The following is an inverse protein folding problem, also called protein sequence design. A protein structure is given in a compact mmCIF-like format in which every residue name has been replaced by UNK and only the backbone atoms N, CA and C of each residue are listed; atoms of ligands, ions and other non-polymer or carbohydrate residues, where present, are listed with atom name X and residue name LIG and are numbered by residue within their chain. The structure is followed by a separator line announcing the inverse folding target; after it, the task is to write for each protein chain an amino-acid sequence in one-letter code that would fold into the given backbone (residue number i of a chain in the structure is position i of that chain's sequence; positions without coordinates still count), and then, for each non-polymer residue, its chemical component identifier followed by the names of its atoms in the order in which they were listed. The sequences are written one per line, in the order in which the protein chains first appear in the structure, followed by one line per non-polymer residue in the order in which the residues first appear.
data_IF_181837486404
#
_entry.id   IF_181837486404
#
_cell.length_a   1.000
_cell.length_b   1.000
_cell.length_c   1.000
_cell.angle_alpha   90.00
_cell.angle_beta   90.00
_cell.angle_gamma   90.00
#
_symmetry.space_group_name_H-M   'P 1'
#
loop_
_entity.id
_entity.type
_entity.pdbx_description
1 polymer ?
#
# COMPACT_ATOMS: atom_id res chain seq x y z
N UNK A 1 9.87 5.52 -21.95
CA UNK A 1 8.75 4.89 -20.51
C UNK A 1 9.79 3.88 -20.02
N UNK A 2 10.41 4.56 -18.67
CA UNK A 2 10.57 3.66 -17.33
C UNK A 2 11.71 4.14 -16.56
N UNK A 3 12.46 5.35 -16.68
CA UNK A 3 13.42 5.98 -15.50
C UNK A 3 12.82 6.16 -14.16
N UNK A 4 11.61 7.12 -14.55
CA UNK A 4 11.03 7.51 -13.39
C UNK A 4 10.08 6.14 -12.36
N UNK A 5 9.53 4.96 -13.16
CA UNK A 5 8.92 4.07 -12.27
C UNK A 5 10.73 3.39 -11.68
N UNK A 6 11.65 3.35 -12.46
CA UNK A 6 12.26 2.58 -11.91
C UNK A 6 13.43 3.83 -10.30
N UNK A 7 13.16 4.76 -10.43
CA UNK A 7 13.09 5.64 -9.50
C UNK A 7 12.19 5.72 -8.49
N UNK A 8 11.10 5.61 -8.74
CA UNK A 8 9.76 5.47 -8.03
C UNK A 8 10.24 3.94 -6.95
N UNK A 9 10.36 2.90 -7.59
CA UNK A 9 10.85 1.81 -7.17
C UNK A 9 11.84 1.22 -6.09
N UNK A 10 12.99 2.17 -6.20
CA UNK A 10 14.31 2.30 -5.66
C UNK A 10 13.78 3.39 -4.32
N UNK A 11 12.99 3.83 -4.19
CA UNK A 11 13.20 4.54 -3.64
C UNK A 11 11.34 4.24 -2.69
N UNK A 12 10.79 3.58 -3.22
CA UNK A 12 9.80 2.62 -2.48
C UNK A 12 10.46 1.76 -1.51
N UNK A 13 11.43 0.57 -2.06
CA UNK A 13 12.23 0.11 -1.23
C UNK A 13 13.26 0.43 -0.31
N UNK A 14 13.49 1.97 -0.58
CA UNK A 14 14.52 2.84 0.90
C UNK A 14 13.59 2.66 1.90
N UNK A 15 12.08 3.48 1.19
CA UNK A 15 10.97 3.86 2.68
C UNK A 15 10.76 2.54 3.56
N UNK A 16 10.26 1.00 2.94
CA UNK A 16 9.82 -0.04 3.16
C UNK A 16 11.15 -0.70 4.17
N UNK A 17 12.61 -0.15 4.01
CA UNK A 17 13.78 -0.51 4.48
C UNK A 17 14.09 0.46 5.91
N UNK A 18 13.70 1.49 5.65
CA UNK A 18 13.54 2.98 6.90
C UNK A 18 12.60 2.69 7.43
N UNK A 19 11.06 2.26 7.38
CA UNK A 19 10.06 1.65 8.32
C UNK A 19 9.76 0.51 8.97
N UNK A 20 11.03 -0.73 8.59
CA UNK A 20 11.58 -1.79 8.92
C UNK A 20 12.33 -1.69 10.04
N UNK A 21 12.04 -3.07 11.21
CA UNK A 21 12.67 -3.36 11.86
C UNK A 21 14.05 -3.85 11.27
N UNK A 22 15.16 -3.56 12.27
CA UNK A 22 16.25 -3.91 11.49
C UNK A 22 16.88 -4.93 12.13
N UNK A 23 17.74 -5.50 11.43
CA UNK A 23 18.28 -7.28 11.99
C UNK A 23 19.77 -6.57 13.01
N UNK A 24 20.90 -7.31 13.31
CA UNK A 24 21.93 -6.81 13.74
C UNK A 24 23.19 -6.22 13.05
N UNK A 25 22.69 -6.87 11.90
CA UNK A 25 23.66 -6.43 10.67
C UNK A 25 22.66 -4.39 10.04
N UNK A 26 21.92 -4.27 10.67
CA UNK A 26 21.22 -3.09 10.12
C UNK A 26 20.38 -2.97 9.14
N UNK A 27 19.94 -4.47 8.48
CA UNK A 27 19.42 -4.85 7.33
C UNK A 27 18.03 -4.90 7.86
N UNK A 28 16.68 -5.02 6.45
CA UNK A 28 15.64 -4.67 6.97
C UNK A 28 14.96 -6.10 7.24
N UNK A 29 14.40 -6.56 8.02
CA UNK A 29 13.79 -7.96 8.61
C UNK A 29 12.55 -8.19 7.72
N UNK A 30 12.80 -9.20 6.91
CA UNK A 30 11.54 -9.57 6.25
C UNK A 30 11.28 -11.36 6.91
N UNK A 31 10.31 -11.09 7.05
CA UNK A 31 9.26 -12.05 7.79
C UNK A 31 8.05 -12.54 6.56
N UNK A 32 8.25 -14.08 6.51
CA UNK A 32 7.20 -14.51 5.38
C UNK A 32 7.41 -13.58 3.89
N UNK A 33 8.47 -13.28 3.62
CA UNK A 33 8.67 -12.45 2.26
C UNK A 33 8.32 -11.04 2.36
N UNK A 34 7.94 -10.84 3.50
CA UNK A 34 6.86 -8.99 3.57
C UNK A 34 7.91 -8.42 4.67
N UNK A 35 7.96 -7.38 4.48
CA UNK A 35 9.05 -6.26 5.32
C UNK A 35 8.44 -6.32 7.02
N UNK A 36 9.25 -6.61 7.80
CA UNK A 36 8.84 -6.55 9.23
C UNK A 36 8.42 -4.96 9.27
N UNK A 37 7.29 -4.20 9.07
CA UNK A 37 7.29 -2.92 9.10
C UNK A 37 6.75 -2.79 11.12
N UNK A 38 7.93 -1.61 11.13
CA UNK A 38 7.76 -1.18 12.80
C UNK A 38 6.14 -0.09 12.60
N UNK A 39 6.15 1.04 11.91
CA UNK A 39 5.36 2.08 11.43
C UNK A 39 4.86 1.90 10.21
N UNK A 40 3.70 1.08 10.19
CA UNK A 40 2.54 1.01 9.09
C UNK A 40 1.99 2.77 8.69
N UNK A 41 2.04 4.00 9.71
CA UNK A 41 1.00 4.93 9.11
C UNK A 41 2.13 5.68 8.45
N UNK A 42 3.38 5.48 9.77
CA UNK A 42 4.29 6.31 8.92
C UNK A 42 4.97 5.98 7.30
N UNK A 43 4.61 4.32 7.14
CA UNK A 43 5.07 3.88 6.13
C UNK A 43 4.39 4.46 4.66
N UNK A 44 2.96 4.69 5.10
CA UNK A 44 1.95 5.41 4.65
C UNK A 44 2.07 6.56 3.66
N UNK A 45 2.22 7.30 4.74
CA UNK A 45 2.01 8.38 4.49
C UNK A 45 3.20 8.96 3.88
N UNK A 46 5.27 8.45 3.61
CA UNK A 46 5.92 8.82 2.58
C UNK A 46 5.86 7.87 1.40
N UNK A 47 5.03 6.67 1.53
CA UNK A 47 4.49 6.37 0.27
C UNK A 47 3.83 6.63 -0.50
N UNK A 48 2.27 7.45 -0.07
CA UNK A 48 1.69 8.27 -0.53
C UNK A 48 2.64 9.75 -0.97
N UNK A 49 3.24 10.28 -0.28
CA UNK A 49 4.16 12.06 -0.80
C UNK A 49 5.12 11.12 -1.73
N UNK A 50 5.58 10.27 -2.27
CA UNK A 50 6.50 9.37 -3.14
C UNK A 50 5.69 9.69 -4.18
N UNK A 51 4.56 8.53 -4.49
CA UNK A 51 3.55 8.66 -5.30
C UNK A 51 2.90 10.00 -6.24
N UNK A 52 2.59 11.13 -5.38
CA UNK A 52 2.09 12.46 -5.20
C UNK A 52 3.31 13.17 -6.04
N UNK A 53 4.70 12.97 -5.81
CA UNK A 53 5.28 13.83 -6.06
C UNK A 53 5.68 13.57 -7.59
N UNK A 54 6.58 12.07 -7.09
CA UNK A 54 7.03 11.54 -8.60
C UNK A 54 5.93 10.64 -10.00
N UNK A 55 4.99 10.30 -9.31
CA UNK A 55 3.97 9.91 -10.46
C UNK A 55 2.46 10.82 -9.97
N UNK A 56 3.15 12.31 -10.78
CA UNK A 56 2.26 13.13 -11.04
C UNK A 56 0.93 12.43 -11.70
N UNK A 57 0.05 12.09 -11.60
CA UNK A 57 -1.19 12.01 -12.12
C UNK A 57 -1.81 12.22 -13.54
N UNK A 58 -1.07 12.72 -14.56
CA UNK A 58 -1.74 13.24 -15.65
C UNK A 58 -2.49 11.86 -15.99
N UNK A 59 -4.30 11.81 -15.28
CA UNK A 59 -5.50 11.87 -15.12
C UNK A 59 -5.51 10.35 -16.32
N UNK A 60 -5.19 9.32 -16.13
CA UNK A 60 -5.69 7.99 -17.02
C UNK A 60 -5.03 6.50 -16.77
N UNK A 61 -3.67 6.61 -16.33
CA UNK A 61 -3.74 5.27 -16.13
C UNK A 61 -3.54 4.79 -14.80
N UNK A 62 -3.86 5.45 -13.66
CA UNK A 62 -3.31 5.24 -12.52
C UNK A 62 -4.57 4.77 -11.95
N UNK A 63 -6.16 4.71 -12.45
CA UNK A 63 -6.99 4.17 -11.76
C UNK A 63 -7.41 3.19 -12.65
N UNK A 64 -6.72 2.86 -13.33
CA UNK A 64 -6.90 1.29 -14.03
C UNK A 64 -5.58 0.52 -12.79
N UNK A 65 -5.02 0.88 -12.61
CA UNK A 65 -3.67 0.41 -11.31
C UNK A 65 -4.88 0.89 -9.59
N UNK A 66 -5.31 1.60 -9.19
CA UNK A 66 -5.93 1.56 -7.93
C UNK A 66 -6.92 0.50 -7.91
N UNK A 67 -8.21 0.23 -9.42
CA UNK A 67 -8.98 -0.18 -9.28
C UNK A 67 -8.58 -1.68 -9.18
N UNK A 68 -7.25 -2.44 -10.08
CA UNK A 68 -6.88 -3.46 -9.88
C UNK A 68 -6.37 -3.38 -8.39
N UNK A 69 -5.58 -3.42 -7.41
CA UNK A 69 -5.43 -3.26 -6.07
C UNK A 69 -6.63 -3.12 -5.20
N UNK A 70 -7.40 -2.69 -5.31
CA UNK A 70 -8.79 -2.99 -5.18
C UNK A 70 -9.62 -4.08 -5.29
N UNK A 71 -9.65 -4.53 -6.04
CA UNK A 71 -10.12 -5.57 -6.58
C UNK A 71 -9.14 -7.05 -6.37
N UNK A 72 -7.79 -6.95 -6.18
CA UNK A 72 -6.94 -7.77 -5.38
C UNK A 72 -7.23 -8.07 -3.92
N UNK A 73 -7.88 -6.78 -2.78
CA UNK A 73 -8.18 -6.67 -2.02
C UNK A 73 -9.39 -7.40 -1.42
N UNK A 74 -10.48 -6.74 -2.64
CA UNK A 74 -11.47 -7.77 -2.35
C UNK A 74 -11.56 -9.24 -2.39
N UNK A 75 -10.64 -9.80 -3.46
CA UNK A 75 -10.78 -11.08 -3.09
C UNK A 75 -10.16 -11.78 -2.26
N UNK A 76 -9.58 -11.04 -1.03
CA UNK A 76 -9.02 -11.71 0.14
C UNK A 76 -10.06 -11.23 1.51
N UNK A 77 -10.77 -10.37 0.60
CA UNK A 77 -12.41 -9.80 2.24
C UNK A 77 -12.65 -11.04 3.13
N UNK A 78 -12.82 -12.11 2.44
CA UNK A 78 -12.92 -13.13 3.27
C UNK A 78 -11.77 -14.36 3.97
N UNK A 79 -10.51 -13.55 3.92
CA UNK A 79 -9.63 -14.13 4.56
C UNK A 79 -9.27 -13.55 5.83
N UNK A 80 -9.60 -14.72 7.30
CA UNK A 80 -9.08 -13.70 8.75
C UNK A 80 -7.42 -13.47 8.91
N UNK A 81 -7.54 -12.14 9.07
CA UNK A 81 -6.45 -11.32 9.81
C UNK A 81 -6.12 -11.31 11.02
N UNK A 82 -4.70 -11.59 11.57
CA UNK A 82 -4.60 -11.39 12.82
C UNK A 82 -3.51 -10.56 13.06
N UNK A 83 -3.67 -9.69 14.01
CA UNK A 83 -2.26 -9.17 14.30
C UNK A 83 -2.07 -8.01 13.50
N UNK A 84 -0.58 -8.17 13.36
CA UNK A 84 -0.15 -6.97 12.21
C UNK A 84 -0.77 -6.72 10.62
N UNK A 85 -1.37 -8.30 10.51
CA UNK A 85 -1.87 -8.59 9.03
C UNK A 85 -3.43 -8.16 9.22
N UNK A 86 -4.29 -7.61 9.75
CA UNK A 86 -5.28 -7.43 10.02
C UNK A 86 -4.85 -5.47 10.00
N UNK A 87 -4.52 -5.36 10.71
CA UNK A 87 -3.68 -3.93 10.20
C UNK A 87 -3.36 -3.60 9.58
N UNK A 88 -2.40 -4.08 8.72
CA UNK A 88 -1.90 -3.81 7.35
C UNK A 88 -3.35 -4.03 6.11
N UNK A 89 -3.94 -4.67 6.56
CA UNK A 89 -5.64 -5.33 5.81
C UNK A 89 -6.30 -4.33 5.78
N UNK A 90 -6.60 -3.54 6.78
CA UNK A 90 -7.82 -2.40 7.15
C UNK A 90 -6.75 -1.30 6.49
N UNK A 91 -5.44 -1.01 6.78
CA UNK A 91 -4.64 0.32 6.38
C UNK A 91 -4.80 0.19 4.13
N UNK A 92 -5.00 -1.24 3.61
CA UNK A 92 -5.24 -0.92 2.74
C UNK A 92 -6.16 -0.93 2.42
N UNK A 93 -7.13 -1.04 2.82
CA UNK A 93 -8.74 -0.91 2.53
C UNK A 93 -9.01 0.59 2.60
N UNK A 94 -8.67 1.22 2.92
CA UNK A 94 -8.90 2.89 3.59
C UNK A 94 -8.08 3.66 3.07
N UNK A 95 -7.28 3.25 2.15
CA UNK A 95 -6.34 3.89 0.88
C UNK A 95 -6.74 3.70 -0.23
N UNK A 96 -7.00 2.24 -0.45
CA UNK A 96 -6.96 1.76 -1.77
C UNK A 96 -8.25 0.59 -1.95
N UNK A 97 -9.20 0.82 -0.85
CA UNK A 97 -10.51 -0.16 -0.95
C UNK A 97 -11.03 0.34 -1.49
N UNK A 98 -12.21 -0.26 -1.95
CA UNK A 98 -13.44 0.99 -2.96
C UNK A 98 -13.73 1.48 -1.83
N UNK A 99 -13.68 2.99 -2.12
CA UNK A 99 -15.02 4.23 -1.28
C UNK A 99 -15.65 3.31 -1.12
N UNK A 100 -16.70 2.92 0.12
CA UNK A 100 -18.02 2.17 0.53
C UNK A 100 -18.69 3.77 0.20
N UNK A 101 -18.65 4.31 -1.66
CA UNK A 101 -19.82 4.95 -2.50
C UNK A 101 -21.15 3.97 -2.41
N UNK A 102 -20.80 2.88 -1.91
CA UNK A 102 -22.14 1.99 -1.92
C UNK A 102 -23.13 2.15 -0.52
N UNK A 103 -23.69 2.96 0.02
CA UNK A 103 -24.43 3.17 0.80
C UNK A 103 -25.77 2.97 -0.08
N UNK A 104 -26.34 1.88 0.38
CA UNK A 104 -27.56 1.75 -0.39
C UNK A 104 -28.66 2.55 -0.02
N UNK A 105 -28.92 3.74 -0.50
CA UNK A 105 -30.37 3.92 -0.11
C UNK A 105 -31.06 4.54 -1.54
N UNK A 106 -31.44 3.44 -2.20
CA UNK A 106 -32.52 3.15 -2.91
C UNK A 106 -33.75 2.68 -2.34
N UNK A 107 -33.81 3.74 -1.30
CA UNK A 107 -35.33 3.45 -0.79
C UNK A 107 -36.47 3.46 -1.72
N UNK A 108 -37.42 2.50 -2.28
CA UNK A 108 -38.40 2.38 -2.99
C UNK A 108 -39.70 2.74 -2.40
#
# INVERSE_FOLDING_TARGET
MNERLKTVDLEREEILKEHSNKDEKGEAIIKDGNYDVKDMVALSNDLKELYAEKLVLEGGDNRELIRTIAQALKKFENEEYEGQTSEIYDYLCEQFGPSNENEMEDVV
#
